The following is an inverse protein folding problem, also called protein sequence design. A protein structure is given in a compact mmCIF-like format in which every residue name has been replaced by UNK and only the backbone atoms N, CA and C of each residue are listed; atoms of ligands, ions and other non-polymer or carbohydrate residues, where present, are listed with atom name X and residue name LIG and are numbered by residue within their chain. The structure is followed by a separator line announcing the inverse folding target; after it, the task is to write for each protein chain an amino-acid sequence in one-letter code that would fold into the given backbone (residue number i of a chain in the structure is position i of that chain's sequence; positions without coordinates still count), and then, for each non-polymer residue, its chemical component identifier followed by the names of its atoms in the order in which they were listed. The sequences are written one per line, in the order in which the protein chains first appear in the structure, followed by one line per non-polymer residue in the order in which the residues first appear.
data_IF_895032054137
#
_entry.id   IF_895032054137
#
_cell.length_a   1.000
_cell.length_b   1.000
_cell.length_c   1.000
_cell.angle_alpha   90.00
_cell.angle_beta   90.00
_cell.angle_gamma   90.00
#
_symmetry.space_group_name_H-M   'P 1'
#
loop_
_entity.id
_entity.type
_entity.pdbx_description
1 polymer ?
#
# COMPACT_ATOMS: atom_id res chain seq x y z
N UNK A 1 0.92 -15.87 -53.31
CA UNK A 1 1.60 -15.28 -52.90
C UNK A 1 2.00 -15.55 -51.33
N UNK A 2 2.80 -15.80 -51.19
CA UNK A 2 3.54 -17.03 -49.74
C UNK A 2 4.69 -15.26 -49.12
N UNK A 3 3.86 -14.36 -48.52
CA UNK A 3 4.71 -13.16 -48.00
C UNK A 3 5.98 -13.62 -47.14
N UNK A 4 7.24 -13.65 -47.80
CA UNK A 4 8.59 -13.67 -47.24
C UNK A 4 8.09 -12.45 -46.03
N UNK A 5 8.65 -13.33 -45.08
CA UNK A 5 8.49 -12.24 -43.37
C UNK A 5 9.90 -11.94 -43.76
N UNK A 6 10.43 -10.34 -43.58
CA UNK A 6 11.50 -9.75 -43.69
C UNK A 6 12.20 -10.11 -42.31
N UNK A 7 13.87 -10.44 -42.78
CA UNK A 7 14.88 -10.96 -41.13
C UNK A 7 14.18 -9.66 -40.14
N UNK A 8 14.06 -8.41 -40.45
CA UNK A 8 14.07 -7.46 -40.04
C UNK A 8 12.62 -7.34 -38.97
N UNK A 9 11.66 -7.99 -39.45
CA UNK A 9 10.34 -8.28 -38.45
C UNK A 9 10.42 -9.49 -37.85
N UNK A 10 11.01 -10.70 -38.32
CA UNK A 10 11.54 -11.51 -37.20
C UNK A 10 12.34 -11.11 -36.21
N UNK A 11 13.16 -10.21 -36.38
CA UNK A 11 14.25 -9.86 -35.02
C UNK A 11 13.54 -8.76 -34.22
N UNK A 12 12.31 -7.96 -35.12
CA UNK A 12 11.97 -6.91 -34.06
C UNK A 12 10.64 -7.85 -33.55
N UNK A 13 9.99 -8.82 -33.78
CA UNK A 13 8.93 -9.35 -33.05
C UNK A 13 9.59 -10.22 -31.79
N UNK A 14 10.95 -10.82 -31.91
CA UNK A 14 11.40 -11.23 -30.76
C UNK A 14 11.67 -10.28 -29.83
N UNK A 15 12.53 -9.30 -30.38
CA UNK A 15 12.75 -8.27 -29.10
C UNK A 15 11.65 -7.98 -28.56
N UNK A 16 10.38 -7.76 -29.55
CA UNK A 16 9.71 -7.23 -28.32
C UNK A 16 8.80 -8.26 -27.26
N UNK A 17 8.64 -9.49 -27.47
CA UNK A 17 8.33 -10.62 -26.85
C UNK A 17 9.31 -10.20 -25.79
N UNK A 18 10.42 -9.85 -25.68
CA UNK A 18 12.29 -10.11 -24.58
C UNK A 18 11.51 -8.71 -23.96
N UNK A 19 10.81 -7.53 -24.88
CA UNK A 19 10.71 -6.31 -24.06
C UNK A 19 9.53 -5.90 -23.56
N UNK A 20 8.90 -7.04 -23.64
CA UNK A 20 7.75 -7.15 -23.19
C UNK A 20 7.67 -6.74 -21.85
N UNK A 21 6.91 -5.19 -21.02
CA UNK A 21 7.27 -4.95 -19.36
C UNK A 21 6.15 -6.08 -18.93
N UNK A 22 6.71 -6.92 -17.63
CA UNK A 22 6.63 -7.59 -16.78
C UNK A 22 4.95 -7.10 -16.54
N UNK A 23 3.94 -7.70 -17.12
CA UNK A 23 3.24 -6.90 -17.11
C UNK A 23 2.35 -6.39 -15.39
N UNK A 24 2.18 -5.48 -15.92
CA UNK A 24 1.12 -4.07 -14.48
C UNK A 24 0.61 -4.72 -13.49
N UNK A 25 -0.19 -6.11 -13.79
CA UNK A 25 -1.39 -6.89 -12.59
C UNK A 25 -0.29 -7.59 -12.17
N UNK A 26 0.65 -8.36 -12.24
CA UNK A 26 1.46 -8.78 -11.23
C UNK A 26 2.00 -8.01 -9.84
N UNK A 27 2.67 -6.41 -10.52
CA UNK A 27 2.97 -5.58 -9.30
C UNK A 27 2.12 -4.70 -8.52
N UNK A 28 0.70 -5.01 -9.41
CA UNK A 28 -0.54 -4.53 -8.69
C UNK A 28 -0.77 -5.50 -7.09
N UNK A 29 -0.77 -6.72 -7.86
CA UNK A 29 -1.37 -7.69 -6.65
C UNK A 29 -0.26 -7.49 -5.58
N UNK A 30 1.40 -7.84 -5.86
CA UNK A 30 1.91 -7.55 -4.76
C UNK A 30 1.79 -6.77 -3.70
N UNK A 31 1.63 -5.36 -4.77
CA UNK A 31 1.66 -4.06 -3.71
C UNK A 31 0.51 -4.33 -2.56
N UNK A 32 -0.92 -4.33 -3.42
CA UNK A 32 -1.58 -5.41 -2.60
C UNK A 32 -1.77 -5.76 -1.29
N UNK A 33 -1.17 -6.78 -1.15
CA UNK A 33 -0.80 -7.36 -0.35
C UNK A 33 0.45 -7.12 0.74
N UNK A 34 1.25 -6.41 -0.16
CA UNK A 34 2.61 -5.74 1.20
C UNK A 34 1.43 -4.39 1.98
N UNK A 35 0.24 -3.85 1.36
CA UNK A 35 -0.40 -2.50 2.20
C UNK A 35 -0.99 -3.31 3.12
N UNK A 36 -1.73 -4.74 2.79
CA UNK A 36 -1.94 -5.31 3.72
C UNK A 36 -1.63 -5.48 5.04
N UNK A 37 -0.44 -6.14 4.72
CA UNK A 37 0.62 -6.95 5.84
C UNK A 37 0.82 -5.69 6.70
N UNK A 38 1.08 -4.31 6.40
CA UNK A 38 1.87 -2.89 7.06
C UNK A 38 1.13 -2.79 7.71
N UNK A 39 -0.54 -2.62 7.40
CA UNK A 39 -1.46 -1.99 7.94
C UNK A 39 -1.66 -3.51 9.19
N UNK A 40 -1.58 -4.48 9.26
CA UNK A 40 -1.40 -5.14 10.67
C UNK A 40 -0.36 -5.22 11.38
N UNK A 41 0.80 -4.86 10.92
CA UNK A 41 2.19 -4.82 11.71
C UNK A 41 1.74 -3.25 12.38
N UNK A 42 1.43 -1.98 11.91
CA UNK A 42 1.23 -0.73 12.47
C UNK A 42 0.04 -0.77 13.62
N UNK A 43 -1.16 -2.20 13.68
CA UNK A 43 -2.08 -2.08 14.86
C UNK A 43 -1.38 -3.38 15.88
N UNK A 44 -0.12 -3.76 15.41
CA UNK A 44 0.55 -4.42 16.65
C UNK A 44 1.16 -3.34 17.39
N UNK A 45 2.26 -2.41 16.83
CA UNK A 45 3.44 -1.54 17.58
C UNK A 45 1.72 -0.47 17.99
N UNK A 46 0.45 -0.12 17.82
CA UNK A 46 0.04 0.84 18.21
C UNK A 46 -0.63 0.59 19.34
N UNK A 47 -0.93 -1.08 19.83
CA UNK A 47 -1.08 -1.63 20.90
C UNK A 47 -0.09 -1.87 21.69
N UNK A 48 0.98 -1.92 21.09
CA UNK A 48 2.27 -1.60 22.18
C UNK A 48 2.36 0.01 22.76
N UNK A 49 2.19 0.28 22.38
CA UNK A 49 2.47 1.85 22.24
C UNK A 49 1.57 2.50 23.33
N UNK A 50 0.48 1.87 22.83
CA UNK A 50 -1.23 2.24 23.52
C UNK A 50 -0.31 1.56 25.11
N UNK A 51 -0.06 0.15 25.27
CA UNK A 51 0.12 -0.55 26.68
C UNK A 51 1.32 0.47 27.12
N UNK A 52 2.02 1.24 26.67
CA UNK A 52 3.20 1.92 27.46
C UNK A 52 2.48 3.57 27.63
N UNK A 53 1.48 3.60 27.49
CA UNK A 53 0.89 5.39 27.46
C UNK A 53 1.48 6.14 27.04
N UNK A 54 2.10 5.46 26.02
CA UNK A 54 3.03 6.31 24.77
C UNK A 54 2.02 7.12 23.48
N UNK A 55 1.02 7.96 23.65
CA UNK A 55 0.44 8.30 22.50
C UNK A 55 0.91 8.98 21.50
N UNK A 56 2.25 9.77 21.83
CA UNK A 56 2.88 10.84 20.90
C UNK A 56 3.09 9.35 20.30
N UNK A 57 3.67 8.51 20.36
CA UNK A 57 4.30 7.42 19.45
C UNK A 57 3.27 7.12 18.17
N UNK A 58 2.39 6.77 18.54
CA UNK A 58 1.01 6.75 17.91
C UNK A 58 0.86 7.62 16.18
N UNK A 59 1.25 9.04 16.57
CA UNK A 59 0.88 9.89 15.79
C UNK A 59 2.47 9.90 14.90
N UNK A 60 3.66 8.83 14.82
CA UNK A 60 4.67 9.11 14.51
C UNK A 60 4.42 7.57 13.37
N UNK A 61 4.18 6.97 13.90
CA UNK A 61 3.61 5.13 13.67
C UNK A 61 2.65 5.94 12.10
N UNK A 62 1.99 6.86 12.68
CA UNK A 62 0.73 7.10 11.42
C UNK A 62 1.03 7.82 10.10
N UNK A 63 1.78 8.84 10.66
CA UNK A 63 2.54 9.79 9.87
C UNK A 63 3.72 8.96 8.97
N UNK A 64 4.49 8.24 9.54
CA UNK A 64 5.59 6.95 8.61
C UNK A 64 4.52 6.44 7.64
N UNK A 65 3.10 6.14 8.17
CA UNK A 65 2.66 4.91 7.11
C UNK A 65 1.73 6.06 5.73
N UNK A 66 1.36 7.12 6.12
CA UNK A 66 1.30 8.50 5.09
C UNK A 66 2.38 8.55 4.16
N UNK A 67 3.49 8.80 4.96
CA UNK A 67 4.86 9.00 3.99
C UNK A 67 5.10 7.91 3.28
N UNK A 68 5.31 7.06 3.81
CA UNK A 68 4.99 5.65 2.71
C UNK A 68 4.19 5.26 1.66
N UNK A 69 3.14 5.76 1.86
CA UNK A 69 1.90 5.81 0.60
C UNK A 69 1.84 7.16 -0.54
N UNK A 70 2.59 8.25 0.02
CA UNK A 70 2.36 9.27 -0.36
C UNK A 70 1.91 9.42 -2.05
N UNK A 71 3.20 8.88 -2.61
CA UNK A 71 3.42 9.40 -4.44
C UNK A 71 1.87 8.52 -4.69
N UNK A 72 1.24 7.34 -3.87
CA UNK A 72 -0.23 6.84 -4.50
C UNK A 72 -1.06 7.36 -4.33
N UNK A 73 -1.23 8.07 -2.92
CA UNK A 73 -2.03 9.33 -2.61
C UNK A 73 -2.25 10.61 -3.77
N UNK A 74 -0.86 10.81 -3.95
CA UNK A 74 -0.80 12.61 -4.60
C UNK A 74 -1.34 11.86 -5.91
N UNK A 75 -1.12 10.62 -6.34
CA UNK A 75 -1.69 10.03 -8.15
C UNK A 75 -3.11 9.67 -8.00
N UNK A 76 -3.72 9.14 -6.83
CA UNK A 76 -4.99 9.20 -6.66
C UNK A 76 -5.98 9.12 -6.04
N UNK A 77 -7.04 10.40 -6.32
CA UNK A 77 -7.66 11.48 -5.41
C UNK A 77 -8.88 10.05 -4.72
N UNK A 78 -9.51 9.54 -5.41
CA UNK A 78 -10.77 8.40 -4.48
C UNK A 78 -9.91 7.55 -3.98
N UNK A 79 -8.54 7.03 -4.23
CA UNK A 79 -7.60 6.16 -3.23
C UNK A 79 -7.24 7.01 -1.87
N UNK A 80 -6.71 8.51 -1.92
CA UNK A 80 -6.55 9.24 -0.93
C UNK A 80 -7.46 9.03 0.03
N UNK A 81 -8.59 9.82 -0.51
CA UNK A 81 -9.92 9.64 0.61
C UNK A 81 -10.34 8.60 1.48
N UNK A 82 -10.52 7.23 0.74
CA UNK A 82 -10.64 6.15 1.44
C UNK A 82 -9.88 5.57 2.14
N UNK A 83 -8.48 5.94 1.70
CA UNK A 83 -7.19 5.57 2.98
C UNK A 83 -7.36 6.19 4.09
N UNK A 84 -7.32 7.50 3.92
CA UNK A 84 -7.87 8.56 4.72
C UNK A 84 -8.34 8.34 5.96
N UNK A 85 -9.98 8.02 4.93
CA UNK A 85 -10.88 7.56 6.06
C UNK A 85 -10.90 6.96 6.80
N UNK A 86 -10.13 5.60 6.09
CA UNK A 86 -9.70 4.15 6.53
C UNK A 86 -8.94 4.09 7.79
N UNK A 87 -7.93 5.11 8.00
CA UNK A 87 -6.95 5.39 8.71
C UNK A 87 -7.48 6.06 9.64
N UNK A 88 -8.09 7.27 10.02
CA UNK A 88 -8.51 7.99 10.79
C UNK A 88 -9.66 7.18 11.65
N UNK A 89 -10.65 6.06 10.97
CA UNK A 89 -11.54 5.35 11.70
C UNK A 89 -11.15 4.51 12.45
N UNK A 90 -9.91 3.80 11.71
CA UNK A 90 -8.98 2.58 12.75
C UNK A 90 -8.37 2.91 13.61
N UNK A 91 -8.15 4.69 13.85
CA UNK A 91 -7.22 4.76 15.09
C UNK A 91 -7.70 5.41 15.79
N UNK A 92 -9.31 6.03 15.81
CA UNK A 92 -10.09 6.32 16.44
C UNK A 92 -10.77 5.36 17.69
N UNK A 93 -11.26 4.01 16.72
CA UNK A 93 -11.55 2.88 17.36
C UNK A 93 -10.64 2.16 18.31
N UNK A 94 -9.24 2.29 18.05
CA UNK A 94 -7.98 1.94 18.81
C UNK A 94 -8.38 2.82 20.05
N UNK A 95 -8.33 3.89 19.90
CA UNK A 95 -8.13 4.95 21.34
C UNK A 95 -9.81 4.51 22.02
N UNK A 96 -10.77 4.58 21.27
CA UNK A 96 -11.93 4.47 21.77
C UNK A 96 -11.77 3.04 22.91
N UNK A 97 -10.94 1.87 22.43
CA UNK A 97 -11.06 0.68 22.89
C UNK A 97 -10.34 0.75 24.54
N UNK A 98 -9.19 1.78 23.96
CA UNK A 98 -8.07 1.84 24.95
C UNK A 98 -8.51 2.45 26.27
N UNK A 99 -9.71 3.79 25.81
CA UNK A 99 -10.24 4.79 27.01
C UNK A 99 -10.84 3.51 27.44
N UNK A 100 -11.83 2.83 27.20
CA UNK A 100 -12.94 1.71 27.65
C UNK A 100 -12.29 0.15 28.85
N UNK A 101 -10.53 0.03 28.27
CA UNK A 101 -9.97 -0.89 28.74
C UNK A 101 -9.20 0.09 30.20
N UNK A 102 -9.23 1.27 29.93
CA UNK A 102 -8.65 2.18 30.95
C UNK A 102 -9.18 2.37 32.11
N UNK A 103 -10.96 2.53 31.78
CA UNK A 103 -11.98 2.96 32.74
C UNK A 103 -12.31 1.66 33.09
N UNK A 104 -12.09 0.58 32.77
CA UNK A 104 -12.19 -1.12 33.77
C UNK A 104 -11.33 -1.19 35.20
#
# INVERSE_FOLDING_TARGET
YRHIRNPKEIIGNLLNDYIKPKSKDSDRKNDRNAGRLIGTIERSIMLIFISLQQYSAIGLVLTAKSIARYDKIVKEPDFAEYYLLGTLLSTLAVIAVSFIINMI
#
